data_IF_488981891159
#
_entry.id   IF_488981891159
#
_cell.length_a   1.000
_cell.length_b   1.000
_cell.length_c   1.000
_cell.angle_alpha   90.00
_cell.angle_beta   90.00
_cell.angle_gamma   90.00
#
_symmetry.space_group_name_H-M   'P 1'
#
loop_
_entity.id
_entity.type
_entity.pdbx_description
1 polymer ?
#
# COMPACT_ATOMS: atom_id res chain seq x y z
N UNK A 1 -15.08 -38.92 -9.77
CA UNK A 1 -13.35 -38.26 -10.68
C UNK A 1 -13.62 -36.72 -10.45
N UNK A 2 -13.07 -36.37 -8.94
CA UNK A 2 -13.43 -34.94 -8.19
C UNK A 2 -12.97 -33.78 -9.96
N UNK A 3 -13.99 -33.70 -10.23
CA UNK A 3 -14.02 -31.99 -10.31
C UNK A 3 -12.95 -31.34 -9.68
N UNK A 4 -12.44 -30.81 -9.87
CA UNK A 4 -11.47 -29.87 -9.59
C UNK A 4 -11.46 -29.44 -8.34
N UNK A 5 -10.43 -29.62 -7.42
CA UNK A 5 -10.00 -29.14 -5.97
C UNK A 5 -9.88 -27.76 -5.85
N UNK A 6 -10.88 -26.97 -6.43
CA UNK A 6 -10.69 -25.20 -6.60
C UNK A 6 -9.86 -24.86 -5.05
N UNK A 7 -10.33 -25.45 -3.98
CA UNK A 7 -9.50 -24.70 -2.58
C UNK A 7 -8.08 -25.31 -2.73
N UNK A 8 -7.71 -26.49 -3.02
CA UNK A 8 -6.37 -26.33 -3.38
C UNK A 8 -5.52 -25.78 -3.86
N UNK A 9 -6.24 -25.42 -5.67
CA UNK A 9 -5.73 -24.54 -6.37
C UNK A 9 -5.55 -22.99 -5.61
N UNK A 10 -6.39 -22.86 -4.95
CA UNK A 10 -6.56 -21.21 -4.46
C UNK A 10 -5.02 -21.37 -3.91
N UNK A 11 -5.22 -22.54 -2.51
CA UNK A 11 -3.85 -21.96 -1.46
C UNK A 11 -2.79 -22.15 -2.43
N UNK A 12 -2.73 -23.36 -3.72
CA UNK A 12 -0.94 -23.15 -4.21
C UNK A 12 -0.97 -21.76 -5.05
N UNK A 13 -2.34 -20.90 -5.37
CA UNK A 13 -2.16 -19.55 -5.94
C UNK A 13 -1.43 -18.81 -4.84
N UNK A 14 -1.78 -18.82 -3.82
CA UNK A 14 -1.49 -17.97 -2.67
C UNK A 14 -0.03 -17.77 -2.06
N UNK A 15 0.05 -19.26 -1.85
CA UNK A 15 1.33 -19.85 -1.01
C UNK A 15 2.57 -19.29 -2.07
N UNK A 16 2.37 -19.57 -3.76
CA UNK A 16 3.40 -19.15 -4.71
C UNK A 16 3.84 -17.74 -5.03
N UNK A 17 2.34 -16.87 -4.63
CA UNK A 17 2.44 -15.51 -4.76
C UNK A 17 2.85 -14.61 -3.56
N UNK A 18 2.75 -15.36 -2.35
CA UNK A 18 3.49 -14.74 -1.21
C UNK A 18 5.06 -14.97 -0.95
N UNK A 19 5.79 -16.84 -1.82
CA UNK A 19 6.65 -16.78 -1.54
C UNK A 19 7.61 -16.20 -2.55
N UNK A 20 7.12 -15.91 -3.63
CA UNK A 20 8.03 -15.57 -4.72
C UNK A 20 7.89 -14.37 -5.62
N UNK A 21 7.13 -13.84 -4.90
CA UNK A 21 5.72 -12.10 -5.50
C UNK A 21 6.32 -11.23 -4.84
N UNK A 22 6.59 -10.84 -3.91
CA UNK A 22 6.37 -9.65 -3.38
C UNK A 22 6.94 -8.15 -4.15
N UNK A 23 7.73 -8.74 -5.36
CA UNK A 23 7.46 -7.75 -6.66
C UNK A 23 6.64 -7.30 -7.64
N UNK A 24 5.75 -8.48 -7.62
CA UNK A 24 4.65 -7.80 -7.95
C UNK A 24 3.50 -6.64 -7.37
N UNK A 25 3.54 -7.24 -6.13
CA UNK A 25 2.98 -5.99 -5.07
C UNK A 25 3.79 -4.61 -5.37
N UNK A 26 4.44 -4.54 -5.35
CA UNK A 26 5.43 -2.66 -6.03
C UNK A 26 5.23 -2.83 -7.47
N UNK A 27 4.95 -3.42 -8.12
CA UNK A 27 4.41 -3.07 -10.00
C UNK A 27 3.75 -2.39 -9.56
N UNK A 28 2.23 -3.03 -9.28
CA UNK A 28 0.86 -2.30 -9.31
C UNK A 28 -0.19 -2.65 -8.19
N UNK A 29 0.31 -1.60 -7.04
CA UNK A 29 0.32 -1.92 -5.32
C UNK A 29 -1.51 -1.70 -5.14
N UNK A 30 -2.11 -1.23 -5.84
CA UNK A 30 -3.29 -0.47 -5.85
C UNK A 30 -4.46 -1.53 -6.57
N UNK A 31 -4.06 -2.38 -7.39
CA UNK A 31 -5.00 -3.10 -8.40
C UNK A 31 -4.72 -4.13 -7.77
N UNK A 32 -3.56 -4.86 -7.14
CA UNK A 32 -3.66 -5.92 -6.56
C UNK A 32 -4.07 -5.59 -5.26
N UNK A 33 -3.98 -4.86 -3.99
CA UNK A 33 -5.11 -4.85 -3.22
C UNK A 33 -6.53 -5.00 -3.37
N UNK A 34 -7.07 -4.30 -4.17
CA UNK A 34 -8.43 -4.25 -4.80
C UNK A 34 -8.78 -5.83 -5.15
N UNK A 35 -8.19 -6.09 -6.29
CA UNK A 35 -8.23 -8.13 -6.48
C UNK A 35 -8.65 -8.46 -5.34
N UNK A 36 -7.30 -8.48 -4.78
CA UNK A 36 -7.69 -9.78 -3.16
C UNK A 36 -8.45 -9.15 -2.36
N UNK A 37 -8.85 -8.00 -2.17
CA UNK A 37 -10.23 -7.23 -1.45
C UNK A 37 -11.37 -8.44 -1.92
N UNK A 38 -11.73 -7.84 -3.08
CA UNK A 38 -12.89 -8.22 -3.79
C UNK A 38 -13.02 -9.66 -3.76
N UNK A 39 -11.31 -10.98 -3.76
CA UNK A 39 -11.90 -12.27 -4.00
C UNK A 39 -11.65 -12.42 -2.30
N UNK A 40 -13.13 -13.09 -1.34
CA UNK A 40 -12.86 -13.25 -0.23
C UNK A 40 -12.45 -14.96 -0.04
N UNK A 41 -11.64 -15.70 -0.99
CA UNK A 41 -11.37 -16.73 -1.11
C UNK A 41 -9.88 -16.91 -1.05
N UNK A 42 -9.35 -15.49 -1.14
CA UNK A 42 -7.59 -15.07 -0.91
C UNK A 42 -7.52 -14.53 0.55
N UNK A 43 -7.52 -15.04 1.41
CA UNK A 43 -7.58 -14.44 2.65
C UNK A 43 -6.22 -14.57 3.57
N UNK A 44 -5.04 -15.18 2.70
CA UNK A 44 -3.90 -15.45 3.24
C UNK A 44 -2.54 -14.32 2.51
N UNK A 45 -3.41 -14.39 1.29
CA UNK A 45 -2.75 -13.37 0.23
C UNK A 45 -2.97 -11.55 0.64
N UNK A 46 -4.34 -11.65 0.95
CA UNK A 46 -4.82 -10.14 1.66
C UNK A 46 -4.32 -9.95 3.30
N UNK A 47 -3.95 -10.90 3.62
CA UNK A 47 -3.42 -11.08 5.25
C UNK A 47 -2.06 -10.37 5.10
N UNK A 48 -0.96 -11.24 4.02
CA UNK A 48 0.21 -10.84 3.40
C UNK A 48 0.32 -9.34 2.77
N UNK A 49 -0.96 -9.19 1.89
CA UNK A 49 -0.46 -7.61 1.07
C UNK A 49 -0.23 -6.80 2.56
N UNK A 50 -1.38 -6.65 3.48
CA UNK A 50 -2.25 -5.55 4.03
C UNK A 50 -0.38 -5.67 5.13
N UNK A 51 -0.12 -6.38 5.92
CA UNK A 51 0.84 -6.46 6.77
C UNK A 51 1.99 -6.03 5.76
N UNK A 52 2.02 -6.04 4.53
CA UNK A 52 3.84 -5.61 3.89
C UNK A 52 3.46 -4.13 3.67
N UNK A 53 1.98 -3.61 3.17
CA UNK A 53 2.15 -2.36 3.29
C UNK A 53 1.50 -1.53 4.67
N UNK A 54 1.37 -1.87 5.82
CA UNK A 54 1.53 -1.18 6.99
C UNK A 54 2.90 -1.19 7.70
N UNK A 55 3.78 -2.40 7.20
CA UNK A 55 5.11 -2.57 7.45
C UNK A 55 6.18 -1.33 6.38
N UNK A 56 5.81 -1.21 4.86
CA UNK A 56 6.44 -0.57 4.28
C UNK A 56 5.31 0.15 3.43
N UNK A 57 4.64 1.33 4.28
CA UNK A 57 3.76 1.77 3.38
C UNK A 57 4.33 2.40 1.82
N UNK A 58 5.14 3.20 2.08
CA UNK A 58 6.00 3.65 0.72
C UNK A 58 6.02 2.91 -0.23
N UNK A 59 5.95 1.63 -0.54
CA UNK A 59 5.27 0.88 -1.72
C UNK A 59 3.69 1.31 -2.42
N UNK A 60 2.55 1.91 -1.67
CA UNK A 60 1.51 1.96 -2.11
C UNK A 60 1.44 3.56 -1.70
N UNK A 61 1.71 4.36 -1.10
CA UNK A 61 1.80 5.88 -1.14
C UNK A 61 2.78 6.62 -1.73
N UNK A 62 3.76 6.31 -2.01
CA UNK A 62 4.95 6.77 -3.06
C UNK A 62 4.47 6.30 -4.32
N UNK A 63 3.51 5.32 -4.42
CA UNK A 63 3.39 4.50 -5.99
C UNK A 63 2.45 6.24 -6.74
N UNK A 64 2.47 6.09 -8.12
CA UNK A 64 1.86 6.62 -8.91
C UNK A 64 0.42 6.22 -8.87
N UNK A 65 0.17 5.48 -8.67
CA UNK A 65 -1.13 4.33 -8.53
C UNK A 65 -1.89 4.46 -7.24
N UNK A 66 -1.01 5.38 -6.34
CA UNK A 66 -1.99 5.18 -5.49
C UNK A 66 -3.12 6.16 -5.63
N UNK A 67 -3.43 6.97 -6.39
CA UNK A 67 -4.56 7.94 -7.03
C UNK A 67 -5.34 7.49 -6.97
N UNK A 68 -5.17 6.02 -7.86
CA UNK A 68 -6.30 5.17 -8.59
C UNK A 68 -7.05 4.10 -7.25
N UNK A 69 -6.83 4.36 -5.69
CA UNK A 69 -6.97 3.10 -4.72
C UNK A 69 -8.45 3.50 -4.41
N UNK A 70 -9.34 3.07 -4.38
CA UNK A 70 -10.67 2.98 -3.95
C UNK A 70 -11.00 3.38 -2.84
N UNK A 71 -12.09 4.64 -2.74
CA UNK A 71 -12.02 4.54 -1.35
C UNK A 71 -12.68 3.77 -0.31
N UNK A 72 -13.09 2.35 -0.10
CA UNK A 72 -13.05 1.83 0.99
C UNK A 72 -11.84 0.90 1.13
N UNK A 73 -10.84 1.16 0.16
CA UNK A 73 -9.30 0.39 0.68
C UNK A 73 -8.64 1.94 1.32
N UNK A 74 -8.95 2.71 0.88
CA UNK A 74 -8.26 3.34 1.62
C UNK A 74 -8.42 4.02 2.99
N UNK A 75 -9.94 4.03 3.13
CA UNK A 75 -10.46 4.01 4.31
C UNK A 75 -10.19 3.08 5.65
N UNK A 76 -10.23 1.54 4.98
CA UNK A 76 -9.54 0.52 5.79
C UNK A 76 -8.47 1.05 6.26
N UNK A 77 -7.26 0.99 4.70
CA UNK A 77 -5.62 1.45 5.22
C UNK A 77 -5.45 2.42 6.61
N UNK A 78 -6.45 3.80 6.39
CA UNK A 78 -6.17 4.87 7.92
C UNK A 78 -6.95 4.53 8.94
N UNK A 79 -7.55 3.24 9.12
CA UNK A 79 -8.23 2.84 10.05
C UNK A 79 -7.03 2.15 11.04
N UNK A 80 -5.84 1.59 10.69
CA UNK A 80 -5.38 0.62 11.20
C UNK A 80 -4.27 1.61 11.97
N UNK A 81 -3.46 1.03 13.65
CA UNK A 81 -2.90 1.72 14.39
C UNK A 81 -1.37 1.21 13.83
N UNK A 82 -1.14 0.00 12.91
CA UNK A 82 -0.23 -0.61 12.29
C UNK A 82 0.88 0.19 11.59
N UNK A 83 -0.43 1.36 10.24
CA UNK A 83 0.27 1.87 9.32
C UNK A 83 1.53 2.77 9.56
N UNK A 84 3.00 1.96 9.55
CA UNK A 84 3.99 3.22 9.79
C UNK A 84 4.68 3.98 8.71
N UNK A 85 3.05 5.09 8.89
CA UNK A 85 3.52 6.31 8.17
C UNK A 85 3.10 7.38 9.09
N UNK A 86 4.13 8.49 8.76
CA UNK A 86 4.09 9.89 9.61
C UNK A 86 2.07 10.29 9.00
N UNK A 87 1.55 11.13 10.35
CA UNK A 87 0.35 11.31 9.86
C UNK A 87 0.32 12.48 8.86
N UNK A 88 1.64 13.19 8.94
CA UNK A 88 1.90 14.62 7.81
C UNK A 88 1.72 14.15 6.31
N UNK A 89 2.59 12.86 6.51
CA UNK A 89 2.57 11.61 5.42
C UNK A 89 1.12 11.14 4.46
N UNK A 90 0.48 10.88 5.79
CA UNK A 90 -0.63 10.19 5.14
C UNK A 90 -1.59 11.24 4.74
N UNK A 91 -1.78 12.99 5.63
CA UNK A 91 -2.31 14.03 4.80
C UNK A 91 -1.85 14.60 3.78
N UNK A 92 -0.76 14.68 3.03
CA UNK A 92 -0.49 14.82 1.83
C UNK A 92 -1.04 14.00 1.05
N UNK A 93 -0.92 12.78 1.16
CA UNK A 93 -1.02 10.98 0.07
C UNK A 93 -2.79 12.10 0.16
N UNK A 94 -3.10 11.72 1.14
CA UNK A 94 -4.85 12.11 1.46
C UNK A 94 -5.64 13.50 0.45
N UNK A 95 -4.51 14.58 0.87
CA UNK A 95 -4.67 15.15 -0.35
C UNK A 95 -4.71 15.57 -1.58
N UNK A 96 -3.67 14.83 -2.73
CA UNK A 96 -3.38 14.03 -3.35
C UNK A 96 -4.42 13.26 -4.26
N UNK A 97 -4.65 12.83 -3.74
CA UNK A 97 -6.16 11.71 -3.76
C UNK A 97 -7.53 12.27 -3.99
N UNK A 98 -7.56 13.33 -2.72
CA UNK A 98 -8.61 13.88 -2.91
C UNK A 98 -8.81 14.94 -4.63
N UNK A 99 -7.42 15.59 -4.98
CA UNK A 99 -7.10 16.17 -6.07
C UNK A 99 -7.58 15.41 -6.92
N UNK A 100 -6.74 13.74 -6.95
CA UNK A 100 -7.04 13.17 -8.40
C UNK A 100 -8.29 12.94 -8.53
N UNK A 101 -8.91 12.36 -7.88
CA UNK A 101 -10.60 12.42 -7.87
C UNK A 101 -11.37 13.25 -8.37
N UNK A 102 -11.05 14.86 -7.93
CA UNK A 102 -12.12 15.78 -8.07
C UNK A 102 -10.73 16.96 -9.47
N UNK A 103 -10.55 15.78 -10.60
CA UNK A 103 -9.51 16.75 -11.90
C UNK A 103 -9.90 17.99 -12.10
N UNK A 104 -11.29 18.68 -12.16
CA UNK A 104 -11.80 19.80 -12.64
C UNK A 104 -11.32 21.06 -11.17
N UNK A 105 -10.99 20.68 -10.15
CA UNK A 105 -10.47 21.43 -9.29
C UNK A 105 -9.12 22.09 -9.36
N UNK A 106 -9.34 23.14 -9.02
CA UNK A 106 -7.71 23.82 -8.76
C UNK A 106 -6.55 23.44 -8.26
N UNK A 107 -5.56 23.38 -8.17
CA UNK A 107 -4.62 22.81 -7.26
C UNK A 107 -4.05 24.11 -6.34
N UNK A 108 -4.51 25.29 -6.20
CA UNK A 108 -4.18 25.65 -5.24
C UNK A 108 -5.30 26.05 -4.55
N UNK A 109 -5.04 25.83 -3.05
CA UNK A 109 -6.61 25.74 -2.42
C UNK A 109 -6.65 27.32 -2.09
N UNK A 110 -6.47 28.14 -2.19
CA UNK A 110 -6.28 29.24 -2.17
C UNK A 110 -6.82 30.44 -3.02
N UNK A 111 -7.38 29.49 -4.28
CA UNK A 111 -7.72 29.57 -5.37
C UNK A 111 -9.42 29.13 -5.62
N UNK A 112 -9.77 28.51 -4.46
CA UNK A 112 -11.06 27.71 -4.71
C UNK A 112 -11.91 28.51 -4.46
N UNK A 113 -13.18 28.24 -5.21
CA UNK A 113 -14.39 28.52 -5.21
C UNK A 113 -15.54 27.97 -4.49
N UNK A 114 -16.81 28.77 -3.95
CA UNK A 114 -17.77 27.82 -3.09
C UNK A 114 -18.24 26.52 -3.70
N UNK A 115 -18.30 26.29 -3.98
CA UNK A 115 -18.66 24.96 -5.16
C UNK A 115 -17.37 23.94 -5.49
N UNK A 116 -16.01 24.08 -5.60
CA UNK A 116 -14.67 23.69 -5.40
C UNK A 116 -14.48 23.11 -3.91
N UNK A 117 -14.90 23.86 -2.97
CA UNK A 117 -14.96 23.50 -1.68
C UNK A 117 -15.53 22.77 -1.32
N UNK A 118 -16.95 22.75 -1.37
CA UNK A 118 -17.98 22.19 -1.53
C UNK A 118 -17.73 20.39 -1.72
N UNK A 119 -17.43 20.39 -3.03
CA UNK A 119 -17.38 19.15 -3.74
C UNK A 119 -15.71 18.21 -2.76
N UNK A 120 -14.82 18.90 -2.58
CA UNK A 120 -13.72 18.90 -1.49
C UNK A 120 -13.71 18.44 -0.19
N UNK A 121 -14.99 19.25 0.55
CA UNK A 121 -15.28 18.75 1.76
C UNK A 121 -16.00 17.54 1.93
N UNK A 122 -17.00 17.36 1.00
CA UNK A 122 -17.79 15.75 0.82
C UNK A 122 -17.06 14.61 0.59
N UNK A 123 -15.69 14.67 -0.51
CA UNK A 123 -14.73 14.35 -0.87
C UNK A 123 -13.71 13.53 0.48
N UNK A 124 -13.54 14.32 1.04
CA UNK A 124 -12.92 14.11 1.95
C UNK A 124 -13.28 13.58 3.60
N UNK A 125 -14.77 14.17 3.85
CA UNK A 125 -15.27 14.24 4.84
C UNK A 125 -15.11 12.81 5.82
N UNK A 126 -15.34 11.93 4.98
CA UNK A 126 -15.55 10.32 5.64
C UNK A 126 -13.90 10.33 6.00
N UNK A 127 -12.84 10.61 5.83
CA UNK A 127 -11.24 10.24 6.24
C UNK A 127 -10.53 11.18 7.38
N UNK A 128 -11.57 12.30 7.21
CA UNK A 128 -11.37 13.07 8.08
C UNK A 128 -10.88 12.65 10.32
N UNK A 129 -12.06 11.91 10.63
CA UNK A 129 -12.16 11.36 11.42
C UNK A 129 -10.89 9.94 11.44
N UNK A 130 -9.94 9.74 10.90
CA UNK A 130 -9.12 8.59 10.15
C UNK A 130 -7.64 9.55 10.65
N UNK A 131 -7.81 10.91 11.06
CA UNK A 131 -6.28 11.57 10.96
C UNK A 131 -6.06 11.49 12.31
N UNK A 132 -4.89 11.20 12.65
CA UNK A 132 -4.38 12.11 14.18
C UNK A 132 -4.22 12.85 14.53
N UNK A 133 -4.38 14.20 13.71
CA UNK A 133 -4.08 15.50 13.80
C UNK A 133 -3.29 16.09 15.15
N UNK A 134 -3.63 15.67 15.96
CA UNK A 134 -2.53 15.59 17.36
C UNK A 134 -1.21 14.82 17.26
N UNK A 135 -1.11 14.55 16.38
CA UNK A 135 0.38 13.76 15.88
C UNK A 135 1.11 14.20 14.72
N UNK A 136 0.37 15.31 14.37
CA UNK A 136 1.09 16.78 13.40
C UNK A 136 1.90 17.53 14.19
N UNK A 137 2.81 17.76 13.90
CA UNK A 137 3.59 18.62 14.13
C UNK A 137 2.86 20.13 14.20
N UNK A 138 3.05 21.23 14.74
CA UNK A 138 2.70 22.62 14.71
C UNK A 138 2.97 23.24 13.39
N UNK A 139 4.28 22.73 13.26
CA UNK A 139 4.86 23.61 11.98
C UNK A 139 4.35 22.83 10.38
N UNK A 140 4.02 21.47 10.46
CA UNK A 140 2.94 20.85 8.99
C UNK A 140 2.16 21.43 9.42
N UNK A 141 1.44 21.43 10.93
CA UNK A 141 -0.19 22.06 10.56
C UNK A 141 -0.26 22.99 9.88
N UNK A 142 0.62 24.16 10.51
CA UNK A 142 0.81 25.06 10.21
C UNK A 142 0.78 25.42 9.09
N UNK A 143 1.53 24.78 7.86
CA UNK A 143 2.32 25.37 6.61
C UNK A 143 1.40 23.75 5.70
N UNK A 144 0.56 22.61 6.00
CA UNK A 144 0.23 21.95 5.15
C UNK A 144 -1.10 21.44 5.46
N UNK A 145 -1.90 21.75 6.91
CA UNK A 145 -2.87 21.22 7.47
C UNK A 145 -4.09 22.47 7.08
N UNK A 146 -3.47 23.30 8.29
CA UNK A 146 -4.12 24.93 8.13
C UNK A 146 -4.59 25.48 6.29
N UNK A 147 -3.74 25.69 5.78
CA UNK A 147 -4.32 25.76 4.17
C UNK A 147 -5.40 25.51 3.68
N UNK A 148 -6.03 24.25 4.65
CA UNK A 148 -7.35 23.34 4.06
C UNK A 148 -8.06 23.52 4.87
N UNK A 149 -7.91 24.46 5.77
CA UNK A 149 -9.25 24.66 6.71
C UNK A 149 -10.25 24.43 6.58
N UNK A 150 -10.78 25.24 5.73
CA UNK A 150 -12.11 25.12 5.39
C UNK A 150 -12.68 23.91 4.87
N UNK A 151 -12.18 22.50 4.46
CA UNK A 151 -12.28 21.17 4.62
C UNK A 151 -12.92 20.85 5.96
N UNK A 152 -11.79 21.35 7.28
CA UNK A 152 -12.56 20.76 8.56
C UNK A 152 -13.68 21.35 9.13
N UNK A 153 -14.09 20.38 9.82
CA UNK A 153 -14.94 21.30 11.43
C UNK A 153 -14.05 22.40 12.18
N UNK A 154 -14.83 23.13 12.24
CA UNK A 154 -13.97 24.62 12.86
C UNK A 154 -13.87 23.95 14.50
N UNK A 155 -14.27 23.51 15.30
CA UNK A 155 -13.94 22.63 16.22
C UNK A 155 -12.71 22.21 16.31
N UNK A 156 -12.21 21.45 15.46
CA UNK A 156 -11.31 19.99 15.50
C UNK A 156 -10.16 21.37 15.04
N UNK A 157 -9.79 22.36 14.44
CA UNK A 157 -9.16 23.51 13.76
C UNK A 157 -9.19 24.08 15.36
N UNK A 158 -10.05 24.68 16.27
CA UNK A 158 -9.71 25.40 17.26
C UNK A 158 -8.96 24.78 18.36
N UNK A 159 -9.38 23.14 18.35
CA UNK A 159 -8.53 21.89 19.15
C UNK A 159 -7.47 21.67 18.83
N UNK A 160 -6.54 21.54 18.00
CA UNK A 160 -5.45 21.43 17.31
C UNK A 160 -4.74 22.72 17.88
N UNK A 161 -5.10 23.92 17.27
CA UNK A 161 -4.82 25.43 17.49
C UNK A 161 -4.12 25.33 19.17
N UNK A 162 -5.37 25.30 19.86
CA UNK A 162 -5.55 25.30 21.57
C UNK A 162 -4.21 24.14 21.99
N UNK A 163 -4.27 22.71 21.72
CA UNK A 163 -3.33 22.16 21.66
C UNK A 163 -2.26 22.14 21.42
N UNK A 164 -1.84 23.25 20.48
CA UNK A 164 -0.20 23.65 20.26
C UNK A 164 0.25 24.82 20.67
N UNK A 165 -0.60 25.65 21.34
CA UNK A 165 -0.10 26.53 22.17
C UNK A 165 -0.47 26.73 23.17
N UNK A 166 -1.25 26.12 24.58
CA UNK A 166 -1.17 25.34 25.80
C UNK A 166 -1.19 24.39 25.77
N UNK A 167 -0.07 23.41 26.33
CA UNK A 167 -0.21 22.08 26.36
C UNK A 167 -0.23 21.72 27.36
N UNK A 168 -0.23 22.53 28.39
CA UNK A 168 -0.78 22.44 30.27
C UNK A 168 -1.81 22.85 30.45
N UNK A 169 -2.88 22.81 29.54
CA UNK A 169 -4.26 22.78 29.94
C UNK A 169 -4.71 21.55 29.17
N UNK A 170 -4.53 20.61 29.11
CA UNK A 170 -4.33 19.07 28.53
C UNK A 170 -5.59 18.51 29.76
N UNK A 171 -6.90 18.81 29.59
CA UNK A 171 -7.97 17.50 30.62
C UNK A 171 -9.07 17.00 28.95
N UNK A 172 -8.58 15.64 28.56
CA UNK A 172 -9.87 15.09 28.13
C UNK A 172 -9.99 14.83 26.37
N UNK A 173 -8.73 15.38 25.60
CA UNK A 173 -8.74 15.16 24.51
C UNK A 173 -8.87 13.73 23.93
N UNK A 174 -9.67 13.15 23.44
CA UNK A 174 -10.23 11.44 23.25
C UNK A 174 -9.50 11.84 21.74
N UNK A 175 -7.64 11.18 21.68
CA UNK A 175 -7.21 11.49 20.87
C UNK A 175 -6.00 9.88 20.86
N UNK A 176 -6.73 9.19 19.47
CA UNK A 176 -6.45 8.22 18.97
C UNK A 176 -4.96 7.85 19.74
N UNK A 177 -4.57 6.71 19.78
CA UNK A 177 -2.84 6.30 20.04
C UNK A 177 -1.97 6.75 18.59
N UNK A 178 -0.46 7.24 18.80
CA UNK A 178 0.26 7.56 17.60
C UNK A 178 -0.04 6.12 16.90
N UNK A 179 0.79 5.96 15.23
CA UNK A 179 0.12 4.67 14.42
C UNK A 179 2.21 4.30 14.66
N UNK A 180 2.05 2.77 15.26
CA UNK A 180 3.72 2.32 15.52
C UNK A 180 4.19 2.71 14.42
N UNK A 181 5.52 3.12 14.60
CA UNK A 181 6.61 2.32 13.99
C UNK A 181 6.95 1.26 14.21
N UNK A 182 7.36 0.02 13.17
CA UNK A 182 7.26 -1.09 13.35
C UNK A 182 9.01 -1.08 13.63
N UNK A 183 9.54 -0.66 15.54
CA UNK A 183 11.19 -0.74 15.42
C UNK A 183 11.55 -1.89 15.30
N UNK A 184 12.45 -2.04 14.09
CA UNK A 184 12.77 -3.31 13.68
C UNK A 184 14.67 -3.18 14.59
N UNK A 185 14.69 -3.49 15.79
CA UNK A 185 15.53 -3.46 16.43
C UNK A 185 15.88 -4.80 16.58
N UNK A 186 17.09 -5.16 16.33
CA UNK A 186 17.51 -6.41 16.55
C UNK A 186 18.09 -7.41 15.95
N UNK A 187 19.24 -7.20 14.93
CA UNK A 187 19.73 -7.65 14.80
C UNK A 187 21.23 -7.19 14.19
N UNK A 188 22.03 -6.77 14.86
CA UNK A 188 23.16 -6.35 14.93
C UNK A 188 23.97 -7.30 14.10
N UNK A 189 24.77 -6.92 13.23
CA UNK A 189 25.58 -7.22 12.41
C UNK A 189 27.44 -7.57 13.06
N UNK A 190 27.64 -9.04 12.86
CA UNK A 190 28.89 -9.20 13.75
C UNK A 190 29.71 -8.59 11.71
N UNK A 191 30.45 -8.39 12.21
CA UNK A 191 31.37 -8.18 11.03
C UNK A 191 32.86 -8.25 11.35
N UNK A 192 33.30 -9.52 11.01
CA UNK A 192 34.26 -10.00 10.81
C UNK A 192 34.80 -11.73 10.29
N UNK A 193 35.28 -11.94 9.23
CA UNK A 193 36.56 -11.78 8.59
C UNK A 193 36.37 -12.24 7.37
N UNK A 194 37.62 -11.46 6.58
CA UNK A 194 37.90 -11.72 4.93
C UNK A 194 38.50 -13.15 4.78
N UNK A 195 39.04 -13.49 3.46
CA UNK A 195 38.97 -14.62 2.68
C UNK A 195 38.37 -15.56 2.44
N UNK A 196 38.04 -16.28 1.36
CA UNK A 196 37.87 -17.50 0.91
C UNK A 196 37.77 -17.82 -0.85
N UNK A 197 38.49 -17.10 -1.31
CA UNK A 197 38.54 -16.73 -2.91
C UNK A 197 39.90 -17.28 -3.13
N UNK A 198 39.71 -19.22 -3.01
CA UNK A 198 40.85 -19.41 -3.86
C UNK A 198 40.44 -21.15 -3.74
N UNK A 199 39.42 -21.66 -5.04
CA UNK A 199 39.36 -23.08 -5.47
C UNK A 199 39.24 -22.86 -6.73
N UNK A 200 40.08 -24.21 -7.09
CA UNK A 200 40.40 -24.38 -8.85
C UNK A 200 38.53 -24.85 -9.68
N UNK A 201 39.44 -23.68 -10.36
CA UNK A 201 38.25 -23.89 -12.20
C UNK A 201 37.92 -25.41 -12.28
N UNK A 202 37.20 -26.55 -12.67
CA UNK A 202 36.78 -27.54 -13.00
C UNK A 202 37.29 -27.71 -14.68
N UNK A 203 37.76 -29.11 -14.65
CA UNK A 203 38.26 -28.90 -15.80
C UNK A 203 36.93 -29.00 -17.14
N UNK A 204 36.56 -29.16 -18.16
CA UNK A 204 35.09 -29.24 -18.79
C UNK A 204 34.67 -30.68 -19.26
N UNK A 205 33.81 -30.76 -18.93
CA UNK A 205 33.32 -32.47 -18.96
C UNK A 205 33.29 -32.71 -20.76
N UNK A 206 33.31 -33.82 -21.11
CA UNK A 206 33.51 -33.94 -22.47
C UNK A 206 31.86 -34.33 -23.11
N UNK A 207 31.78 -33.74 -24.21
CA UNK A 207 30.19 -33.96 -24.87
C UNK A 207 29.92 -35.44 -24.99
N UNK A 208 29.07 -35.36 -24.01
CA UNK A 208 28.10 -37.06 -24.30
C UNK A 208 26.81 -36.36 -25.35
N UNK A 209 27.06 -36.96 -26.27
CA UNK A 209 25.65 -36.76 -27.42
C UNK A 209 24.46 -37.60 -26.64
N UNK A 210 23.48 -37.30 -26.60
CA UNK A 210 22.56 -37.89 -25.68
C UNK A 210 21.22 -37.81 -25.25
N UNK A 211 20.06 -37.10 -25.92
CA UNK A 211 18.46 -36.70 -25.81
C UNK A 211 18.34 -35.85 -24.58
N UNK A 212 18.07 -34.87 -25.10
CA UNK A 212 17.37 -33.72 -24.33
C UNK A 212 15.51 -33.75 -24.78
N UNK A 213 15.23 -34.42 -23.64
CA UNK A 213 13.94 -34.88 -23.75
C UNK A 213 12.85 -34.40 -22.60
N UNK A 214 13.64 -34.18 -21.28
CA UNK A 214 13.23 -34.19 -19.72
C UNK A 214 13.53 -32.93 -19.30
N UNK A 215 13.92 -31.69 -19.75
CA UNK A 215 14.05 -30.60 -19.59
C UNK A 215 13.08 -29.42 -20.30
N UNK A 216 12.35 -29.59 -21.33
CA UNK A 216 11.16 -29.09 -22.07
C UNK A 216 10.11 -28.06 -21.42
N UNK A 217 9.18 -29.64 -20.95
CA UNK A 217 7.93 -29.91 -20.26
C UNK A 217 8.32 -29.00 -18.96
N UNK A 218 9.28 -28.91 -18.50
CA UNK A 218 8.64 -28.33 -17.36
C UNK A 218 9.10 -26.39 -17.23
N UNK A 219 9.82 -25.67 -18.20
CA UNK A 219 9.88 -24.75 -18.94
C UNK A 219 8.13 -24.11 -19.39
N UNK A 220 8.07 -25.26 -20.65
CA UNK A 220 6.52 -24.35 -21.03
C UNK A 220 5.47 -25.26 -20.17
N UNK A 221 5.68 -25.91 -18.93
CA UNK A 221 4.71 -26.07 -17.91
C UNK A 221 4.53 -24.54 -16.89
N UNK A 222 5.59 -24.01 -17.00
CA UNK A 222 6.00 -22.77 -16.24
C UNK A 222 5.39 -21.53 -17.17
N UNK A 223 6.04 -21.51 -18.19
CA UNK A 223 5.59 -20.65 -19.28
C UNK A 223 3.61 -20.46 -19.57
N UNK A 224 3.61 -21.51 -19.65
CA UNK A 224 1.74 -22.05 -19.69
C UNK A 224 1.17 -21.17 -18.39
N UNK A 225 1.21 -22.07 -17.26
CA UNK A 225 0.98 -21.63 -15.93
C UNK A 225 1.08 -19.81 -15.60
N UNK A 226 2.15 -19.38 -16.23
CA UNK A 226 2.14 -17.94 -16.16
C UNK A 226 1.30 -17.00 -17.35
N UNK A 227 1.14 -17.57 -18.01
CA UNK A 227 0.06 -17.19 -19.43
C UNK A 227 -0.93 -17.10 -18.79
N UNK A 228 -1.56 -18.32 -18.52
CA UNK A 228 -2.79 -18.72 -17.60
C UNK A 228 -3.57 -17.66 -16.61
N UNK A 229 -2.03 -17.46 -16.01
CA UNK A 229 -2.26 -16.28 -14.54
C UNK A 229 -2.09 -15.05 -15.13
N UNK A 230 -1.69 -14.72 -15.81
CA UNK A 230 -1.88 -13.32 -17.17
C UNK A 230 -2.89 -13.33 -17.74
N UNK A 231 -3.46 -14.30 -18.27
CA UNK A 231 -4.85 -13.99 -18.83
C UNK A 231 -6.06 -13.90 -17.78
N UNK A 232 -5.89 -14.91 -16.80
CA UNK A 232 -6.76 -15.04 -15.95
C UNK A 232 -6.68 -13.63 -14.74
N UNK A 233 -5.61 -12.89 -14.59
CA UNK A 233 -5.66 -11.59 -14.18
C UNK A 233 -5.61 -10.40 -14.51
N UNK A 234 -5.57 -10.24 -16.05
CA UNK A 234 -5.53 -9.01 -17.08
C UNK A 234 -6.20 -9.12 -18.57
N UNK A 235 -7.12 -10.15 -18.16
CA UNK A 235 -8.20 -9.76 -19.40
C UNK A 235 -9.13 -8.74 -18.91
N UNK A 236 -8.81 -7.57 -19.37
CA UNK A 236 -9.90 -6.96 -19.75
C UNK A 236 -10.93 -7.27 -20.66
N UNK A 237 -12.03 -7.45 -20.56
CA UNK A 237 -13.10 -7.54 -21.30
C UNK A 237 -13.77 -5.91 -21.59
N UNK A 238 -14.01 -6.06 -22.84
CA UNK A 238 -14.67 -4.42 -22.97
C UNK A 238 -16.24 -4.48 -22.88
N UNK A 239 -16.73 -2.99 -21.56
CA UNK A 239 -17.80 -3.09 -21.32
C UNK A 239 -18.68 -2.67 -23.10
N UNK A 240 -19.48 -3.74 -22.98
CA UNK A 240 -20.05 -3.12 -24.83
C UNK A 240 -21.34 -2.03 -24.19
N UNK A 241 -21.33 -1.01 -25.19
CA UNK A 241 -21.69 0.26 -24.64
C UNK A 241 -23.83 -0.07 -25.01
#
# INVERSE_FOLDING_TARGET
MDEFNIPTLITCVQNYLIEHQYKFLQQNPSEILEMVYQRKNFTDLWNFCHKKICEKPEILFNSDKFTSLKAPLLELLLKRNDLSLDEIAIWDSLIKWCLAQNPSIQRDVKKWNKDEITIMEKTIYRFIPLIRFYHISSEDFLLKVYPYKLLLPEDLINNILTFHMAPNKQSNMNTQPPRSKTDVSGESSESSEESLYNYPVPPPKPESRGVNLYYRDKSDKRKSLKNRLKDFFFSEEPIQV
#
